data_IF_616620530239
#
_entry.id   IF_616620530239
#
_cell.length_a   1.000
_cell.length_b   1.000
_cell.length_c   1.000
_cell.angle_alpha   90.00
_cell.angle_beta   90.00
_cell.angle_gamma   90.00
#
_symmetry.space_group_name_H-M   'P 1'
#
loop_
_entity.id
_entity.type
_entity.pdbx_description
1 polymer ?
#
# COMPACT_ATOMS: atom_id res chain seq x y z
N UNK A 1 -15.25 -18.70 -15.60
CA UNK A 1 -14.61 -18.25 -16.97
C UNK A 1 -15.64 -18.17 -18.14
N UNK A 2 -14.96 -16.78 -18.46
CA UNK A 2 -15.92 -16.36 -19.59
C UNK A 2 -14.80 -17.15 -20.69
N UNK A 3 -15.55 -17.60 -21.48
CA UNK A 3 -14.99 -18.35 -22.99
C UNK A 3 -14.54 -17.59 -24.21
N UNK A 4 -15.01 -16.29 -24.49
CA UNK A 4 -14.91 -15.13 -25.00
C UNK A 4 -14.65 -14.04 -25.04
N UNK A 5 -13.47 -13.79 -24.76
CA UNK A 5 -12.51 -12.96 -23.87
C UNK A 5 -12.81 -11.51 -24.29
N UNK A 6 -12.60 -11.71 -26.04
CA UNK A 6 -12.95 -10.29 -26.97
C UNK A 6 -14.26 -10.38 -27.31
N UNK A 7 -15.25 -10.50 -27.32
CA UNK A 7 -16.68 -10.60 -27.95
C UNK A 7 -17.56 -10.32 -26.04
N UNK A 8 -17.63 -8.97 -26.17
CA UNK A 8 -18.35 -8.60 -24.92
C UNK A 8 -18.79 -6.75 -25.05
N UNK A 9 -19.42 -5.96 -24.72
CA UNK A 9 -19.58 -5.09 -24.36
C UNK A 9 -20.04 -4.18 -23.18
N UNK A 10 -19.59 -2.75 -23.36
CA UNK A 10 -20.72 -1.90 -22.04
C UNK A 10 -21.97 -2.60 -21.34
N UNK A 11 -21.74 -3.33 -20.08
CA UNK A 11 -22.81 -3.79 -19.84
C UNK A 11 -23.26 -3.31 -17.94
N UNK A 12 -24.54 -2.80 -17.75
CA UNK A 12 -24.91 -2.71 -16.72
C UNK A 12 -25.51 -3.59 -16.02
N UNK A 13 -25.06 -4.05 -14.69
CA UNK A 13 -25.67 -4.93 -13.80
C UNK A 13 -26.03 -4.10 -12.32
N UNK A 14 -27.26 -4.18 -12.05
CA UNK A 14 -27.74 -3.61 -11.00
C UNK A 14 -28.67 -5.09 -10.43
N UNK A 15 -27.46 -4.91 -8.67
CA UNK A 15 -28.14 -5.86 -8.06
C UNK A 15 -28.76 -5.86 -6.38
N UNK A 16 -29.70 -6.21 -5.85
CA UNK A 16 -30.43 -5.38 -4.53
C UNK A 16 -29.30 -6.26 -3.08
N UNK A 17 -29.95 -6.39 -2.23
CA UNK A 17 -29.41 -6.48 -0.94
C UNK A 17 -29.05 -8.16 -1.23
N UNK A 18 -27.90 -8.79 -0.43
CA UNK A 18 -27.65 -9.85 0.07
C UNK A 18 -26.12 -10.35 -0.78
N UNK A 19 -25.31 -11.38 -0.72
CA UNK A 19 -24.61 -11.82 -1.30
C UNK A 19 -24.65 -12.11 -2.55
N UNK A 20 -23.21 -10.88 -3.00
CA UNK A 20 -23.80 -11.15 -5.12
C UNK A 20 -22.46 -11.60 -5.17
N UNK A 21 -22.43 -12.60 -6.07
CA UNK A 21 -21.26 -12.35 -7.51
C UNK A 21 -21.47 -12.25 -8.98
N UNK A 22 -20.91 -11.49 -9.24
CA UNK A 22 -20.60 -10.81 -10.30
C UNK A 22 -18.93 -10.80 -11.65
N UNK A 23 -19.39 -11.50 -12.84
CA UNK A 23 -17.72 -10.88 -13.71
C UNK A 23 -19.11 -10.39 -14.72
N UNK A 24 -18.55 -9.00 -15.06
CA UNK A 24 -19.13 -8.51 -16.13
C UNK A 24 -18.89 -8.19 -17.09
N UNK A 25 -17.15 -8.63 -17.37
CA UNK A 25 -16.95 -9.09 -18.82
C UNK A 25 -15.56 -8.39 -19.53
N UNK A 26 -16.19 -8.27 -20.84
CA UNK A 26 -15.36 -7.33 -21.25
C UNK A 26 -16.06 -5.97 -22.11
N UNK A 27 -15.79 -5.26 -21.88
CA UNK A 27 -16.33 -3.89 -21.91
C UNK A 27 -16.04 -2.85 -20.97
N UNK A 28 -16.69 -1.63 -21.39
CA UNK A 28 -16.96 -0.61 -19.95
C UNK A 28 -17.80 -0.95 -19.31
N UNK A 29 -17.77 -1.55 -18.16
CA UNK A 29 -19.42 -1.97 -17.72
C UNK A 29 -19.46 -1.23 -16.50
N UNK A 30 -21.04 -1.50 -15.96
CA UNK A 30 -21.24 -0.51 -14.59
C UNK A 30 -21.66 -1.77 -13.93
N UNK A 31 -21.14 -1.82 -12.80
CA UNK A 31 -21.71 -2.98 -11.25
C UNK A 31 -21.93 -1.84 -10.31
N UNK A 32 -23.17 -2.20 -10.11
CA UNK A 32 -24.10 -1.55 -8.35
C UNK A 32 -25.13 -2.63 -7.98
N UNK A 33 -24.00 -2.78 -6.87
CA UNK A 33 -24.96 -3.60 -5.40
C UNK A 33 -25.32 -3.32 -4.35
N UNK A 34 -25.86 -3.88 -3.38
CA UNK A 34 -26.89 -3.20 -2.39
C UNK A 34 -25.61 -3.10 -1.19
N UNK A 35 -26.65 -3.36 -0.20
CA UNK A 35 -25.66 -4.14 1.26
C UNK A 35 -25.54 -5.38 1.33
N UNK A 36 -24.20 -5.96 1.13
CA UNK A 36 -24.03 -7.73 1.26
C UNK A 36 -22.73 -7.95 1.10
N UNK A 37 -21.96 -9.08 1.14
CA UNK A 37 -20.74 -9.21 1.34
C UNK A 37 -20.29 -10.08 -0.21
N UNK A 38 -19.70 -8.93 -1.03
CA UNK A 38 -20.31 -9.11 -2.87
C UNK A 38 -19.04 -9.57 -3.39
N UNK A 39 -18.64 -10.70 -4.41
CA UNK A 39 -17.58 -10.62 -5.03
C UNK A 39 -18.06 -10.05 -6.78
N UNK A 40 -16.79 -9.12 -6.34
CA UNK A 40 -17.30 -8.60 -8.08
C UNK A 40 -15.90 -8.86 -9.02
N UNK A 41 -16.27 -8.89 -10.04
CA UNK A 41 -15.41 -8.69 -11.37
C UNK A 41 -15.91 -7.77 -12.40
N UNK A 42 -14.87 -6.62 -12.75
CA UNK A 42 -15.29 -5.51 -13.74
C UNK A 42 -14.99 -6.39 -15.21
N UNK A 43 -13.82 -6.51 -15.23
CA UNK A 43 -13.50 -7.67 -16.37
C UNK A 43 -13.83 -9.20 -15.91
N UNK A 44 -13.27 -9.80 -16.99
CA UNK A 44 -13.32 -11.02 -17.03
C UNK A 44 -12.13 -11.87 -16.39
N UNK A 45 -12.86 -13.22 -15.54
CA UNK A 45 -12.23 -13.12 -14.81
C UNK A 45 -12.51 -15.07 -14.25
N UNK A 46 -12.07 -15.58 -12.95
CA UNK A 46 -12.59 -16.94 -12.90
C UNK A 46 -12.63 -16.69 -10.86
N UNK A 47 -14.00 -16.95 -10.46
CA UNK A 47 -14.01 -17.25 -9.56
C UNK A 47 -14.12 -18.74 -8.95
N UNK A 48 -13.33 -19.62 -8.39
CA UNK A 48 -13.27 -20.55 -7.29
C UNK A 48 -14.00 -20.93 -6.16
N UNK A 49 -14.57 -21.71 -5.70
CA UNK A 49 -15.39 -22.15 -4.49
C UNK A 49 -15.01 -23.29 -4.26
N UNK A 50 -15.21 -23.98 -2.76
CA UNK A 50 -14.73 -25.28 -2.47
C UNK A 50 -16.39 -26.14 -2.84
N UNK A 51 -16.14 -27.43 -2.68
CA UNK A 51 -17.57 -28.00 -2.23
C UNK A 51 -18.51 -28.14 -1.24
N UNK A 52 -17.95 -26.85 -0.48
CA UNK A 52 -19.11 -26.20 0.50
C UNK A 52 -19.62 -24.91 -0.48
N UNK A 53 -19.14 -24.60 -1.14
CA UNK A 53 -19.36 -23.19 -1.88
C UNK A 53 -18.72 -22.02 -0.95
N UNK A 54 -18.11 -22.41 -0.16
CA UNK A 54 -17.50 -21.29 0.09
C UNK A 54 -16.23 -20.72 -0.57
N UNK A 55 -16.25 -19.26 -1.34
CA UNK A 55 -15.40 -18.65 -1.57
C UNK A 55 -13.86 -18.98 -1.66
N UNK A 56 -12.60 -19.53 -2.30
CA UNK A 56 -11.42 -19.95 -2.22
C UNK A 56 -10.71 -19.03 -3.28
N UNK A 57 -10.87 -18.47 -4.35
CA UNK A 57 -10.23 -17.84 -5.73
C UNK A 57 -10.81 -16.98 -6.37
N UNK A 58 -10.52 -15.86 -6.67
CA UNK A 58 -10.75 -14.53 -7.61
C UNK A 58 -9.19 -14.85 -8.43
N UNK A 59 -9.35 -15.16 -9.69
CA UNK A 59 -7.89 -14.45 -10.39
C UNK A 59 -8.90 -13.80 -11.94
N UNK A 60 -8.06 -12.78 -12.73
CA UNK A 60 -8.56 -11.78 -13.89
C UNK A 60 -7.75 -12.91 -14.69
N UNK A 61 -8.68 -12.98 -15.90
CA UNK A 61 -8.28 -13.41 -17.08
C UNK A 61 -8.12 -13.19 -18.20
N UNK A 62 -7.31 -12.99 -19.12
CA UNK A 62 -7.10 -12.00 -20.30
C UNK A 62 -7.27 -10.87 -20.11
N UNK A 63 -5.73 -10.51 -19.36
CA UNK A 63 -5.10 -9.46 -18.53
C UNK A 63 -4.76 -8.45 -19.16
N UNK A 64 -4.98 -8.31 -21.01
CA UNK A 64 -4.94 -7.56 -21.75
C UNK A 64 -6.06 -6.93 -22.56
N UNK A 65 -7.32 -7.58 -21.77
CA UNK A 65 -8.81 -7.24 -22.22
C UNK A 65 -9.63 -6.85 -21.28
N UNK A 66 -10.19 -5.61 -21.85
CA UNK A 66 -11.80 -5.12 -21.18
C UNK A 66 -11.82 -3.56 -20.65
N UNK A 67 -12.40 -3.01 -20.66
CA UNK A 67 -12.91 -1.24 -20.37
C UNK A 67 -12.80 -0.99 -19.26
N UNK A 68 -12.90 0.35 -18.99
CA UNK A 68 -13.01 1.10 -18.14
C UNK A 68 -14.61 0.88 -17.34
N UNK A 69 -14.38 0.36 -16.02
CA UNK A 69 -15.48 0.02 -15.11
C UNK A 69 -15.85 0.72 -14.43
N UNK A 70 -16.82 0.68 -13.72
CA UNK A 70 -17.75 1.58 -12.66
C UNK A 70 -18.08 0.58 -12.00
N UNK A 71 -17.91 0.40 -10.26
CA UNK A 71 -17.77 -0.50 -10.10
C UNK A 71 -18.48 0.31 -8.10
N UNK A 72 -19.63 0.02 -7.75
CA UNK A 72 -20.47 0.44 -6.30
C UNK A 72 -20.57 -0.81 -5.66
N UNK A 73 -19.98 -0.77 -4.38
CA UNK A 73 -20.51 -2.55 -3.77
C UNK A 73 -21.27 -2.22 -2.65
N UNK A 74 -21.22 -1.41 -2.34
CA UNK A 74 -22.45 -0.83 -1.21
C UNK A 74 -21.64 -1.11 0.29
N UNK A 75 -22.10 -1.76 1.11
CA UNK A 75 -22.10 -2.06 2.49
C UNK A 75 -21.79 -3.32 2.57
N UNK A 76 -21.00 -3.91 3.42
CA UNK A 76 -20.52 -4.98 3.62
C UNK A 76 -19.26 -5.38 3.11
N UNK A 77 -18.83 -7.38 3.44
CA UNK A 77 -17.73 -7.30 3.13
C UNK A 77 -17.41 -7.81 1.73
N UNK A 78 -16.90 -6.69 0.96
CA UNK A 78 -17.00 -6.82 -1.02
C UNK A 78 -15.61 -7.13 -1.17
N UNK A 79 -15.22 -7.99 -2.06
CA UNK A 79 -14.05 -8.48 -2.87
C UNK A 79 -14.01 -7.74 -4.09
N UNK A 80 -13.27 -7.32 -4.69
CA UNK A 80 -13.41 -6.64 -6.13
C UNK A 80 -12.21 -6.76 -6.72
N UNK A 81 -12.19 -6.97 -8.12
CA UNK A 81 -10.45 -6.83 -9.23
C UNK A 81 -11.57 -6.04 -9.87
N UNK A 82 -11.27 -4.90 -10.59
CA UNK A 82 -12.08 -4.16 -11.59
C UNK A 82 -11.61 -4.50 -12.77
N UNK A 83 -10.42 -4.55 -12.80
CA UNK A 83 -9.54 -5.35 -14.46
C UNK A 83 -9.15 -4.59 -15.23
N UNK A 84 -8.79 -4.96 -16.33
CA UNK A 84 -8.34 -4.03 -17.39
C UNK A 84 -8.48 -2.15 -17.56
N UNK A 85 -8.03 -1.53 -17.48
CA UNK A 85 -8.28 0.47 -17.79
C UNK A 85 -8.46 1.04 -16.94
N UNK A 86 -8.81 2.29 -17.17
CA UNK A 86 -8.82 3.16 -15.66
C UNK A 86 -10.17 2.75 -15.01
N UNK A 87 -10.54 2.34 -14.26
CA UNK A 87 -11.55 2.04 -13.28
C UNK A 87 -11.93 2.95 -12.48
N UNK A 88 -13.52 3.04 -11.94
CA UNK A 88 -13.70 3.93 -10.70
C UNK A 88 -14.57 2.71 -9.69
N UNK A 89 -13.77 2.11 -8.77
CA UNK A 89 -13.98 1.21 -7.39
C UNK A 89 -15.01 2.65 -6.20
N UNK A 90 -16.09 1.96 -5.82
CA UNK A 90 -16.28 2.25 -4.37
C UNK A 90 -16.94 1.36 -3.40
N UNK A 91 -16.36 1.13 -1.98
CA UNK A 91 -17.24 0.52 -1.24
C UNK A 91 -17.83 1.31 -0.27
N UNK A 92 -17.99 0.67 0.67
CA UNK A 92 -18.88 1.20 1.73
C UNK A 92 -18.49 0.81 3.10
N UNK A 93 -19.17 0.41 4.18
CA UNK A 93 -18.65 0.60 5.20
C UNK A 93 -18.13 -0.96 5.45
N UNK A 94 -17.33 -2.19 5.84
CA UNK A 94 -16.66 -2.87 5.12
C UNK A 94 -15.21 -3.45 6.05
N UNK A 95 -15.34 -4.82 5.27
CA UNK A 95 -13.48 -5.13 5.38
C UNK A 95 -13.11 -5.20 4.27
N UNK A 96 -13.10 -4.95 3.26
CA UNK A 96 -13.44 -4.57 2.00
C UNK A 96 -11.73 -5.30 1.43
N UNK A 97 -11.93 -5.87 0.33
CA UNK A 97 -10.58 -6.19 -0.49
C UNK A 97 -10.75 -5.47 -2.08
N UNK A 98 -9.95 -4.37 -2.48
CA UNK A 98 -10.10 -4.33 -4.15
C UNK A 98 -8.61 -4.19 -4.42
N UNK A 99 -8.85 -4.94 -5.49
CA UNK A 99 -7.59 -4.85 -6.60
C UNK A 99 -8.09 -3.77 -7.96
N UNK A 100 -7.32 -2.78 -8.48
CA UNK A 100 -8.05 -1.82 -9.22
C UNK A 100 -7.74 -2.67 -10.70
N UNK A 101 -6.44 -3.09 -10.41
CA UNK A 101 -6.31 -3.62 -11.86
C UNK A 101 -6.33 -5.02 -12.10
N UNK A 102 -5.69 -5.68 -12.60
CA UNK A 102 -5.73 -6.78 -13.06
C UNK A 102 -4.88 -8.03 -11.99
N UNK A 103 -5.52 -8.97 -11.19
CA UNK A 103 -5.35 -9.35 -10.01
C UNK A 103 -5.71 -10.78 -9.42
N UNK A 104 -5.49 -11.13 -8.38
CA UNK A 104 -5.61 -12.50 -7.89
C UNK A 104 -5.91 -12.16 -6.67
N UNK A 105 -7.20 -12.52 -5.73
CA UNK A 105 -7.13 -13.09 -4.26
C UNK A 105 -7.46 -14.52 -4.20
N UNK A 106 -6.57 -15.06 -3.01
CA UNK A 106 -6.53 -16.55 -2.58
C UNK A 106 -7.31 -16.43 -1.27
N UNK A 107 -7.74 -17.67 -1.09
CA UNK A 107 -8.59 -17.71 0.64
C UNK A 107 -8.08 -19.01 0.76
N UNK A 108 -8.02 -19.47 2.04
CA UNK A 108 -7.90 -20.69 3.03
C UNK A 108 -8.73 -20.41 4.13
N UNK A 109 -10.00 -21.32 3.65
CA UNK A 109 -10.65 -21.76 5.04
C UNK A 109 -11.49 -20.15 4.95
N UNK A 110 -11.79 -19.31 4.24
CA UNK A 110 -12.66 -18.07 4.46
C UNK A 110 -11.61 -17.11 4.67
N UNK A 111 -10.52 -17.11 5.17
CA UNK A 111 -9.65 -16.07 5.22
C UNK A 111 -8.59 -15.57 4.17
N UNK A 112 -8.65 -14.49 3.82
CA UNK A 112 -7.33 -14.16 2.74
C UNK A 112 -6.02 -14.06 3.25
N UNK A 113 -5.13 -14.84 2.08
CA UNK A 113 -3.48 -15.31 2.10
C UNK A 113 -2.83 -14.42 1.40
N UNK A 114 -3.42 -14.19 0.36
CA UNK A 114 -3.03 -13.39 -1.09
C UNK A 114 -3.34 -12.41 -1.65
N UNK A 115 -3.12 -11.27 -1.66
CA UNK A 115 -4.01 -10.36 -2.57
C UNK A 115 -2.35 -9.88 -3.43
N UNK A 116 -3.06 -10.12 -4.68
CA UNK A 116 -1.74 -9.44 -5.70
C UNK A 116 -2.58 -8.96 -7.19
N UNK A 117 -1.49 -8.18 -7.73
CA UNK A 117 -1.58 -7.18 -8.78
C UNK A 117 -0.89 -8.52 -9.45
N UNK A 118 -1.16 -8.68 -10.44
CA UNK A 118 -0.55 -9.34 -11.89
C UNK A 118 -0.29 -9.09 -13.22
N UNK A 119 -0.35 -7.61 -13.12
CA UNK A 119 0.21 -7.27 -14.51
C UNK A 119 2.10 -6.83 -14.12
N UNK A 120 2.12 -7.22 -15.50
CA UNK A 120 3.58 -7.40 -15.80
C UNK A 120 4.33 -6.33 -16.74
N UNK A 121 3.54 -5.47 -17.58
CA UNK A 121 3.82 -4.88 -18.69
C UNK A 121 2.61 -3.31 -18.54
N UNK A 122 3.69 -2.38 -19.11
CA UNK A 122 2.47 -0.99 -19.02
C UNK A 122 1.82 -1.04 -20.06
N UNK A 123 1.42 -1.86 -20.50
CA UNK A 123 0.36 -2.19 -21.78
C UNK A 123 -1.14 -2.14 -20.63
N UNK A 124 -0.85 -3.14 -19.69
CA UNK A 124 -1.72 -3.71 -19.40
C UNK A 124 -2.22 -2.73 -17.61
N UNK A 125 -1.46 -1.61 -17.77
CA UNK A 125 -1.87 -0.37 -16.95
C UNK A 125 -2.74 0.47 -16.79
N UNK A 126 -3.44 0.79 -15.59
CA UNK A 126 -5.04 1.37 -15.69
C UNK A 126 -5.07 2.53 -14.43
N UNK A 127 -5.14 3.89 -14.28
CA UNK A 127 -4.42 4.81 -13.55
C UNK A 127 -6.23 4.53 -12.97
N UNK A 128 -6.42 3.97 -12.00
CA UNK A 128 -7.57 3.97 -10.86
C UNK A 128 -8.07 4.40 -9.74
N UNK A 129 -9.85 4.99 -9.97
CA UNK A 129 -10.03 5.64 -8.44
C UNK A 129 -10.77 4.77 -7.60
N UNK A 130 -9.92 4.75 -6.99
CA UNK A 130 -10.52 3.65 -5.34
C UNK A 130 -10.98 4.17 -4.13
N UNK A 131 -12.72 4.29 -3.73
CA UNK A 131 -12.70 4.69 -2.89
C UNK A 131 -13.02 4.00 -2.06
N UNK A 132 -12.50 3.50 -0.65
CA UNK A 132 -12.75 2.52 -0.13
C UNK A 132 -13.31 3.10 1.47
N UNK A 133 -14.61 2.67 1.91
CA UNK A 133 -15.44 3.17 2.72
C UNK A 133 -14.82 3.25 4.58
N UNK A 134 -15.40 2.56 5.55
CA UNK A 134 -15.04 2.19 6.44
C UNK A 134 -14.84 1.10 7.39
N UNK A 135 -13.92 0.70 7.93
CA UNK A 135 -13.41 -1.02 8.83
C UNK A 135 -12.08 -1.25 8.57
N UNK A 136 -11.96 -2.32 7.78
CA UNK A 136 -10.38 -2.77 7.61
C UNK A 136 -10.31 -3.20 6.01
N UNK A 137 -9.74 -2.51 5.44
CA UNK A 137 -9.74 -2.09 3.65
C UNK A 137 -8.35 -2.89 2.99
N UNK A 138 -8.06 -3.51 2.21
CA UNK A 138 -7.16 -4.29 1.67
C UNK A 138 -7.49 -3.39 0.10
N UNK A 139 -6.14 -2.96 -0.37
CA UNK A 139 -6.11 -2.18 -1.36
C UNK A 139 -5.09 -2.53 -1.97
N UNK A 140 -4.76 -2.66 -3.40
CA UNK A 140 -3.40 -3.00 -4.39
C UNK A 140 -4.02 -1.90 -5.58
N UNK A 141 -3.85 -0.70 -5.82
CA UNK A 141 -4.41 0.23 -6.85
C UNK A 141 -3.62 -0.68 -8.52
N UNK A 142 -2.96 -1.17 -9.11
CA UNK A 142 -2.27 -1.42 -9.83
C UNK A 142 -0.94 -1.01 -10.48
N UNK A 143 -1.20 -1.08 -11.60
CA UNK A 143 -0.01 0.08 -12.07
C UNK A 143 -0.57 1.22 -13.03
N UNK A 144 -0.20 2.47 -12.83
CA UNK A 144 -0.87 3.63 -13.13
C UNK A 144 -0.27 4.35 -12.22
N UNK A 145 -1.36 5.59 -12.59
CA UNK A 145 -1.33 6.87 -11.72
C UNK A 145 -2.46 6.68 -11.02
N UNK A 146 -2.86 6.14 -10.37
CA UNK A 146 -3.53 5.88 -8.97
C UNK A 146 -4.41 6.84 -7.80
N UNK A 147 -5.73 6.77 -7.51
CA UNK A 147 -5.97 7.43 -6.66
C UNK A 147 -6.54 6.26 -5.24
N UNK A 148 -6.33 6.28 -4.16
CA UNK A 148 -6.65 5.35 -3.25
C UNK A 148 -7.71 6.41 -2.08
N UNK A 149 -8.61 5.93 -1.44
CA UNK A 149 -9.26 7.16 -0.85
C UNK A 149 -9.82 6.25 0.18
N UNK A 150 -9.61 6.59 1.47
CA UNK A 150 -10.61 5.61 2.96
C UNK A 150 -11.02 6.09 3.84
N UNK A 151 -12.55 6.09 4.34
CA UNK A 151 -13.06 6.83 5.20
C UNK A 151 -12.27 6.95 6.76
N UNK A 152 -12.25 5.59 7.75
CA UNK A 152 -12.06 5.26 8.44
C UNK A 152 -12.06 3.84 8.67
N UNK A 153 -10.97 3.06 10.25
CA UNK A 153 -10.41 2.02 10.07
C UNK A 153 -9.27 2.13 9.48
N UNK A 154 -8.32 1.04 9.96
CA UNK A 154 -7.60 0.43 9.23
C UNK A 154 -7.18 0.03 8.19
N UNK A 155 -6.37 0.80 6.89
CA UNK A 155 -6.45 0.21 5.73
C UNK A 155 -4.81 -0.16 5.30
N UNK A 156 -4.67 -1.43 4.68
CA UNK A 156 -3.51 -1.76 4.04
C UNK A 156 -3.49 -1.67 2.88
N UNK A 157 -2.68 -0.51 1.69
CA UNK A 157 -2.79 -0.43 0.62
C UNK A 157 -1.08 -0.27 0.15
N UNK A 158 -1.42 -1.22 -0.83
CA UNK A 158 -0.08 -0.79 -2.06
C UNK A 158 -0.59 0.16 -3.23
N UNK A 159 -0.33 1.37 -3.54
CA UNK A 159 -0.84 2.15 -4.78
C UNK A 159 -0.54 1.23 -6.08
N UNK A 160 0.52 1.28 -6.01
CA UNK A 160 1.30 0.42 -7.07
C UNK A 160 1.10 -1.11 -7.26
N UNK A 161 1.77 -2.28 -7.86
CA UNK A 161 1.82 -3.49 -8.30
C UNK A 161 2.28 -3.71 -6.89
N UNK A 162 2.13 -5.01 -6.51
CA UNK A 162 2.99 -5.25 -5.30
C UNK A 162 1.49 -6.76 -4.84
N UNK A 163 2.05 -7.28 -3.65
CA UNK A 163 1.48 -8.33 -2.61
C UNK A 163 1.07 -8.11 -1.36
N UNK A 164 0.08 -8.21 -0.70
CA UNK A 164 -0.04 -8.51 0.59
C UNK A 164 -0.27 -9.49 0.71
N UNK A 165 0.65 -10.45 1.89
CA UNK A 165 0.07 -11.91 2.05
C UNK A 165 0.26 -11.81 3.87
N UNK A 166 -0.66 -12.90 4.13
CA UNK A 166 -1.43 -12.61 5.41
C UNK A 166 -1.36 -14.53 5.99
N UNK A 167 -1.13 -14.82 6.96
CA UNK A 167 -1.07 -15.81 7.99
C UNK A 167 -2.39 -16.50 7.87
N UNK A 168 -2.84 -17.84 8.82
CA UNK A 168 -4.10 -18.44 9.01
C UNK A 168 -4.70 -17.81 10.04
N UNK A 169 -4.50 -17.00 10.46
CA UNK A 169 -5.24 -15.84 11.14
C UNK A 169 -5.82 -14.03 11.05
N UNK A 170 -5.71 -14.24 9.86
CA UNK A 170 -5.84 -13.01 8.74
C UNK A 170 -4.64 -12.28 9.45
N UNK A 171 -4.05 -11.98 9.70
CA UNK A 171 -2.68 -11.10 10.28
C UNK A 171 -1.58 -10.96 9.11
N UNK A 172 -1.21 -9.55 8.46
CA UNK A 172 -0.47 -9.43 7.76
C UNK A 172 1.16 -10.21 8.17
N UNK A 173 1.62 -10.36 7.22
CA UNK A 173 3.23 -10.80 7.49
C UNK A 173 4.32 -10.61 6.35
N UNK A 174 3.54 -9.60 4.94
CA UNK A 174 4.31 -9.22 4.22
C UNK A 174 3.26 -8.10 3.39
N UNK A 175 3.96 -7.01 3.27
CA UNK A 175 3.60 -6.37 2.15
C UNK A 175 4.75 -5.79 1.21
N UNK A 176 4.31 -5.85 0.06
CA UNK A 176 5.89 -5.71 -0.81
C UNK A 176 5.61 -5.43 -2.13
N UNK A 177 6.31 -4.59 -2.97
CA UNK A 177 6.23 -3.65 -4.38
C UNK A 177 6.55 -4.63 -5.12
N UNK A 178 6.11 -4.71 -6.07
CA UNK A 178 6.93 -6.26 -6.97
C UNK A 178 6.35 -5.22 -8.52
N UNK A 179 6.94 -5.29 -9.78
CA UNK A 179 7.57 -5.17 -11.06
C UNK A 179 7.80 -3.60 -11.00
N UNK A 180 8.89 -3.37 -9.87
CA UNK A 180 9.51 -2.27 -9.24
C UNK A 180 9.67 -1.05 -9.92
N UNK A 181 9.91 -1.25 -11.22
CA UNK A 181 10.55 -0.28 -13.25
C UNK A 181 9.67 0.07 -13.29
N UNK A 182 8.07 -0.10 -13.38
CA UNK A 182 6.62 0.16 -13.18
C UNK A 182 6.03 0.56 -12.82
N UNK A 183 4.73 1.57 -13.05
CA UNK A 183 4.14 2.14 -12.01
C UNK A 183 3.86 3.97 -12.49
N UNK A 184 3.39 4.65 -11.91
CA UNK A 184 3.20 6.28 -11.53
C UNK A 184 2.90 6.64 -10.87
N UNK A 185 2.94 7.89 -10.49
CA UNK A 185 2.66 8.93 -9.59
C UNK A 185 1.04 9.12 -9.18
N UNK A 186 1.19 8.55 -7.51
CA UNK A 186 0.02 7.36 -7.03
C UNK A 186 -0.32 9.25 -6.39
N UNK A 187 -1.76 9.13 -5.54
CA UNK A 187 -2.62 9.91 -5.10
C UNK A 187 -3.36 8.48 -3.64
N UNK A 188 -2.67 8.78 -2.10
CA UNK A 188 -2.95 8.14 -1.22
C UNK A 188 -3.77 8.58 -0.25
N UNK A 189 -5.12 8.80 0.29
CA UNK A 189 -5.32 9.99 1.54
C UNK A 189 -6.21 8.68 2.49
N UNK A 190 -5.56 8.23 3.39
CA UNK A 190 -6.53 7.55 4.25
C UNK A 190 -6.94 8.14 5.94
N UNK A 191 -7.95 7.48 6.02
CA UNK A 191 -8.84 8.03 6.99
C UNK A 191 -7.94 7.59 8.48
N UNK A 192 -8.57 8.24 9.62
CA UNK A 192 -8.02 7.58 11.19
C UNK A 192 -7.76 6.29 10.95
N UNK A 193 -7.08 5.66 11.92
CA UNK A 193 -6.66 3.83 12.08
C UNK A 193 -5.15 3.94 11.96
N UNK A 194 -5.02 2.69 12.13
CA UNK A 194 -3.67 2.09 12.05
C UNK A 194 -3.27 1.70 10.55
N UNK A 195 -2.46 2.79 10.07
CA UNK A 195 -2.55 1.94 8.38
C UNK A 195 -1.20 1.36 8.22
N UNK A 196 -1.27 0.31 6.75
CA UNK A 196 0.05 0.31 6.30
C UNK A 196 0.23 0.61 4.57
N UNK A 197 1.03 1.37 4.05
CA UNK A 197 1.31 1.96 2.74
C UNK A 197 2.59 1.82 2.35
N UNK A 198 2.66 1.29 0.92
CA UNK A 198 3.57 1.14 -0.08
C UNK A 198 2.91 2.32 -0.96
N UNK A 199 3.58 3.13 -1.24
CA UNK A 199 3.05 4.11 -2.57
C UNK A 199 3.49 3.13 -3.96
N UNK A 200 4.85 3.15 -4.13
CA UNK A 200 5.05 2.59 -5.41
C UNK A 200 6.69 3.06 -6.16
N UNK A 201 6.63 3.12 -7.59
CA UNK A 201 7.09 3.73 -8.07
C UNK A 201 6.18 5.43 -8.70
N UNK A 202 7.12 6.23 -8.58
CA UNK A 202 6.07 7.37 -8.73
C UNK A 202 6.68 8.94 -8.18
N UNK A 203 6.32 9.94 -8.49
CA UNK A 203 6.53 11.21 -7.33
C UNK A 203 4.71 10.86 -6.57
N UNK A 204 4.69 10.67 -5.51
CA UNK A 204 3.73 9.86 -4.80
C UNK A 204 3.44 11.27 -4.55
N UNK A 205 2.02 10.83 -3.14
CA UNK A 205 1.30 11.43 -2.33
C UNK A 205 0.89 11.03 -1.16
N UNK A 206 1.19 10.78 0.17
CA UNK A 206 0.98 9.95 0.96
C UNK A 206 0.39 10.73 1.76
N UNK A 207 -0.82 11.04 1.84
CA UNK A 207 -1.81 11.49 3.41
C UNK A 207 -2.09 10.64 4.78
N UNK A 208 -1.76 10.10 5.42
CA UNK A 208 -2.51 9.61 6.87
C UNK A 208 -3.77 10.50 7.73
N UNK A 209 -4.28 9.99 8.65
CA UNK A 209 -4.65 10.87 9.68
C UNK A 209 -4.29 10.53 11.05
N UNK A 210 -5.22 10.67 11.97
CA UNK A 210 -4.48 9.78 13.03
C UNK A 210 -4.21 7.91 13.19
N UNK A 211 -3.02 7.88 13.76
CA UNK A 211 -3.20 6.64 13.83
C UNK A 211 -1.38 6.32 13.85
N UNK A 212 -1.33 4.77 14.46
CA UNK A 212 0.25 4.31 13.86
C UNK A 212 0.32 3.70 13.00
N UNK A 213 0.58 4.60 11.80
CA UNK A 213 0.85 4.39 10.08
C UNK A 213 2.71 3.95 9.92
N UNK A 214 2.23 2.95 9.06
CA UNK A 214 3.82 2.50 8.14
C UNK A 214 3.58 2.93 6.76
N UNK A 215 4.42 3.50 6.52
CA UNK A 215 4.84 4.11 4.98
C UNK A 215 6.01 4.12 4.89
N UNK A 216 5.87 3.19 3.31
CA UNK A 216 6.94 3.42 2.70
C UNK A 216 6.10 4.21 1.19
N UNK A 217 7.19 5.04 0.71
CA UNK A 217 6.67 5.96 -0.39
C UNK A 217 6.86 5.41 -1.50
N UNK A 218 8.24 4.95 -1.83
CA UNK A 218 8.59 4.42 -2.71
C UNK A 218 8.58 2.88 -2.75
N UNK A 219 8.68 2.20 -3.66
CA UNK A 219 9.08 0.83 -4.00
C UNK A 219 9.52 0.27 -2.33
N UNK A 220 9.45 -0.88 -1.81
CA UNK A 220 9.22 -1.10 -0.16
C UNK A 220 9.10 -2.58 -0.51
N UNK A 221 9.03 -3.35 1.28
CA UNK A 221 9.16 -4.33 1.62
C UNK A 221 8.80 -4.68 3.28
N UNK A 222 7.69 -4.31 3.67
CA UNK A 222 7.26 -4.23 5.12
C UNK A 222 7.04 -5.88 5.34
N UNK A 223 7.70 -6.18 6.38
CA UNK A 223 7.42 -7.33 7.12
C UNK A 223 6.97 -7.49 8.65
N UNK A 224 5.66 -8.58 8.95
CA UNK A 224 5.80 -8.87 10.40
C UNK A 224 6.09 -10.13 10.73
N UNK A 225 6.03 -10.66 12.48
CA UNK A 225 5.61 -11.58 12.93
C UNK A 225 4.63 -11.74 12.89
N UNK A 226 4.94 -13.67 12.88
CA UNK A 226 3.05 -14.10 12.99
C UNK A 226 1.92 -13.53 13.80
N UNK A 227 1.75 -13.15 14.68
CA UNK A 227 1.83 -11.78 15.59
C UNK A 227 1.33 -10.53 15.54
N UNK A 228 1.79 -10.34 14.27
CA UNK A 228 1.67 -8.59 13.68
C UNK A 228 2.50 -7.89 13.74
N UNK A 229 3.54 -8.18 15.12
CA UNK A 229 4.58 -7.31 15.44
C UNK A 229 5.41 -6.81 14.21
N UNK A 230 5.88 -5.76 13.95
CA UNK A 230 7.01 -5.55 12.93
C UNK A 230 7.85 -6.20 13.28
N UNK A 231 8.42 -6.20 12.31
CA UNK A 231 10.06 -6.83 12.19
C UNK A 231 10.76 -6.41 11.18
N UNK A 232 10.33 -5.49 10.33
CA UNK A 232 10.85 -4.51 8.82
C UNK A 232 10.51 -3.74 8.29
N UNK A 233 10.78 -2.49 8.13
CA UNK A 233 10.57 -1.81 6.56
C UNK A 233 11.27 -1.41 6.20
N UNK A 234 11.73 -0.99 4.62
CA UNK A 234 12.78 -0.89 4.04
C UNK A 234 12.02 -0.90 2.63
N UNK A 235 13.00 0.37 1.80
CA UNK A 235 13.00 0.37 0.39
C UNK A 235 13.96 -1.03 -0.01
N UNK A 236 13.54 -0.83 -1.06
CA UNK A 236 13.57 -2.27 -2.13
C UNK A 236 14.70 -2.06 -3.57
N UNK A 237 14.44 -0.66 -4.17
CA UNK A 237 15.19 0.13 -5.41
C UNK A 237 15.62 0.88 -5.17
N UNK A 238 17.06 1.22 -5.06
CA UNK A 238 17.45 2.34 -4.32
C UNK A 238 17.86 3.44 -5.58
N UNK A 239 16.91 3.11 -6.56
CA UNK A 239 17.23 3.56 -7.74
C UNK A 239 15.74 4.03 -8.58
N UNK A 240 15.06 3.51 -8.38
CA UNK A 240 13.76 3.95 -8.71
C UNK A 240 13.00 4.15 -7.55
N UNK A 241 11.72 5.00 -8.02
CA UNK A 241 11.01 6.14 -7.43
C UNK A 241 10.90 7.62 -8.02
N UNK A 242 10.72 8.47 -7.28
CA UNK A 242 10.16 9.80 -7.07
C UNK A 242 10.26 10.69 -6.07
N UNK A 243 9.98 11.90 -6.29
CA UNK A 243 9.90 13.01 -5.06
C UNK A 243 8.48 13.06 -4.96
N UNK A 244 8.59 12.43 -3.62
CA UNK A 244 7.78 12.28 -2.74
C UNK A 244 6.86 13.32 -1.49
N UNK A 245 5.80 13.25 -1.09
CA UNK A 245 4.92 14.23 -0.40
C UNK A 245 4.23 13.24 0.55
N UNK A 246 5.12 12.89 1.75
CA UNK A 246 4.13 12.50 2.73
C UNK A 246 3.84 13.33 4.23
N UNK A 247 2.54 13.18 4.57
CA UNK A 247 1.85 13.60 5.70
C UNK A 247 1.02 12.26 6.73
N UNK A 248 1.92 11.97 7.66
CA UNK A 248 1.66 10.66 8.18
C UNK A 248 0.49 10.81 9.64
N UNK A 249 0.24 12.20 9.68
CA UNK A 249 -0.88 12.80 10.49
C UNK A 249 0.06 12.16 12.16
N UNK A 250 -1.29 12.52 13.01
CA UNK A 250 -0.41 11.50 14.66
C UNK A 250 -0.83 10.39 14.70
N UNK A 251 0.32 10.13 16.15
CA UNK A 251 0.22 9.25 16.37
C UNK A 251 1.83 8.36 15.93
N UNK A 252 2.26 7.19 16.54
CA UNK A 252 3.79 7.06 16.33
C UNK A 252 3.60 6.37 15.24
N UNK A 253 4.26 6.96 14.05
CA UNK A 253 4.44 6.99 12.57
C UNK A 253 5.88 6.17 12.71
N UNK A 254 5.84 5.74 10.62
CA UNK A 254 7.06 4.90 10.87
C UNK A 254 6.74 5.18 9.20
N UNK A 255 8.03 6.13 8.53
CA UNK A 255 8.29 6.54 7.15
C UNK A 255 9.56 6.39 6.75
N UNK A 256 9.30 5.26 5.56
CA UNK A 256 10.80 5.81 4.74
C UNK A 256 10.51 6.16 3.50
N UNK A 257 11.05 7.26 3.04
CA UNK A 257 10.24 8.12 1.71
C UNK A 257 11.13 7.13 0.29
N UNK A 258 12.42 7.14 0.69
CA UNK A 258 12.98 6.39 -0.78
C UNK A 258 14.00 7.64 -1.02
N UNK A 259 14.24 7.03 -2.29
CA UNK A 259 14.85 7.54 -3.65
C UNK A 259 14.11 8.65 -4.17
N UNK A 260 14.66 10.18 -4.01
CA UNK A 260 13.93 11.08 -4.37
C UNK A 260 13.91 12.65 -3.37
N UNK A 261 14.10 13.20 -4.20
CA UNK A 261 13.99 14.81 -3.00
C UNK A 261 12.61 14.88 -2.34
N UNK A 262 12.54 14.20 -0.85
CA UNK A 262 11.25 14.22 -0.32
C UNK A 262 10.91 15.30 0.78
N UNK A 263 9.55 15.66 0.81
CA UNK A 263 8.64 15.98 1.48
C UNK A 263 8.02 15.60 2.63
N UNK A 264 8.57 15.04 3.89
CA UNK A 264 8.41 14.45 4.98
C UNK A 264 7.72 15.41 6.43
N UNK A 265 5.98 15.22 6.66
CA UNK A 265 5.86 15.69 7.83
C UNK A 265 5.14 14.61 8.63
N UNK A 266 5.26 14.97 9.62
CA UNK A 266 4.68 13.65 10.83
C UNK A 266 4.18 15.06 12.28
N UNK A 267 2.95 14.22 12.57
CA UNK A 267 2.30 14.81 13.71
C UNK A 267 2.92 14.58 15.08
N UNK A 268 1.32 14.55 15.95
CA UNK A 268 2.46 14.33 17.32
C UNK A 268 3.04 12.63 17.57
N UNK A 269 3.86 12.56 18.48
CA UNK A 269 3.98 11.55 19.35
C UNK A 269 5.23 10.72 18.65
N UNK A 270 5.82 9.56 18.77
CA UNK A 270 7.32 9.25 18.67
C UNK A 270 7.37 9.02 17.05
N UNK A 271 7.44 9.73 16.49
CA UNK A 271 8.13 9.23 14.62
C UNK A 271 9.50 8.53 14.45
N UNK A 272 9.39 7.60 13.57
CA UNK A 272 10.57 7.29 12.87
C UNK A 272 10.52 7.66 11.60
N UNK A 273 11.93 8.01 10.97
CA UNK A 273 11.56 8.69 9.34
C UNK A 273 13.01 8.53 9.39
N UNK A 274 13.18 7.78 7.61
CA UNK A 274 14.21 7.89 7.16
C UNK A 274 13.88 8.64 5.88
N UNK A 275 14.34 9.81 5.36
CA UNK A 275 13.89 10.56 3.98
C UNK A 275 14.34 9.72 3.23
N UNK A 276 15.29 9.68 2.93
CA UNK A 276 16.29 9.11 1.60
C UNK A 276 15.70 7.29 1.52
N UNK A 277 16.68 6.53 0.89
CA UNK A 277 16.89 4.76 0.85
C UNK A 277 16.66 4.41 2.65
N UNK A 278 16.11 3.56 2.46
CA UNK A 278 16.46 2.71 4.42
C UNK A 278 16.16 1.20 4.46
N UNK A 279 16.38 1.51 5.85
CA UNK A 279 15.86 -0.13 6.68
C UNK A 279 15.84 0.45 8.14
N UNK A 280 14.64 -0.35 8.68
CA UNK A 280 14.41 -0.46 10.15
C UNK A 280 14.33 -1.78 10.43
N UNK A 281 14.90 -2.11 11.19
CA UNK A 281 15.01 -3.51 11.41
C UNK A 281 14.23 -3.29 13.15
N UNK A 282 13.57 -4.17 13.37
CA UNK A 282 12.49 -4.65 15.01
C UNK A 282 12.59 -5.60 15.39
N UNK A 283 12.96 -5.97 16.96
CA UNK A 283 12.73 -7.23 17.85
C UNK A 283 11.58 -7.01 18.50
N UNK A 284 10.97 -7.38 18.62
CA UNK A 284 9.41 -7.73 19.69
C UNK A 284 9.00 -6.58 19.58
N UNK A 285 8.66 -5.66 18.88
CA UNK A 285 8.41 -4.20 18.87
C UNK A 285 9.70 -3.09 18.98
N UNK A 286 10.57 -3.73 18.99
CA UNK A 286 11.74 -2.58 19.61
C UNK A 286 12.78 -2.80 18.93
N UNK A 287 12.54 -1.05 18.15
CA UNK A 287 13.73 -0.45 16.82
C UNK A 287 15.38 -1.21 17.22
N UNK A 288 16.08 -2.05 17.02
CA UNK A 288 17.44 -2.29 16.94
C UNK A 288 18.54 -1.13 16.01
N UNK A 289 17.76 -1.46 14.74
CA UNK A 289 18.51 -0.64 13.88
C UNK A 289 17.91 0.26 13.14
N UNK A 290 18.51 1.44 12.69
CA UNK A 290 17.46 2.29 11.27
C UNK A 290 18.85 2.72 11.08
N UNK A 291 19.22 2.47 9.23
CA UNK A 291 19.97 2.50 8.56
C UNK A 291 19.47 3.28 7.08
N UNK A 292 20.16 4.78 6.56
CA UNK A 292 19.87 4.54 4.90
C UNK A 292 20.77 3.89 4.48
N UNK A 293 20.43 3.37 3.00
CA UNK A 293 20.98 2.38 2.31
C UNK A 293 21.85 2.35 1.49
N UNK A 294 21.28 4.47 0.94
CA UNK A 294 22.29 4.87 -0.10
C UNK A 294 23.94 4.88 0.11
N UNK A 295 24.87 4.38 -1.27
CA UNK A 295 26.31 4.10 -1.14
C UNK A 295 26.90 5.32 -1.90
N UNK A 296 25.91 5.51 -3.07
CA UNK A 296 26.10 6.77 -4.07
C UNK A 296 25.68 7.86 -4.03
N UNK A 297 26.67 8.79 -4.66
CA UNK A 297 25.41 10.41 -5.09
C UNK A 297 24.35 10.31 -5.68
N UNK A 298 24.44 9.04 -6.94
CA UNK A 298 23.19 8.69 -7.60
C UNK A 298 21.99 8.55 -7.38
N UNK A 299 21.81 8.02 -6.19
CA UNK A 299 21.02 7.38 -5.21
C UNK A 299 20.51 8.54 -4.16
N UNK A 300 20.93 9.91 -4.11
CA UNK A 300 20.86 10.99 -2.89
C UNK A 300 19.66 11.39 -3.63
N UNK A 301 18.58 12.07 -2.44
CA UNK A 301 18.02 13.26 -2.42
C UNK A 301 17.71 14.37 -1.51
N UNK A 302 17.69 15.44 -2.16
CA UNK A 302 17.65 16.48 -0.89
C UNK A 302 16.34 16.34 0.09
N UNK A 303 16.21 16.21 1.19
CA UNK A 303 14.74 16.05 1.65
C UNK A 303 14.53 17.08 2.66
N UNK A 304 13.33 17.22 2.88
CA UNK A 304 12.53 18.26 3.84
C UNK A 304 11.32 17.38 4.44
N UNK A 305 12.31 17.17 5.58
CA UNK A 305 11.53 16.77 6.92
C UNK A 305 11.29 17.60 8.40
N UNK A 306 9.79 17.43 8.72
CA UNK A 306 9.08 17.84 9.85
C UNK A 306 8.83 17.41 10.60
N UNK A 307 9.29 16.58 11.73
CA UNK A 307 8.46 16.03 12.47
C UNK A 307 8.07 17.08 13.59
N UNK A 308 6.70 16.39 14.11
CA UNK A 308 6.11 17.91 15.26
C UNK A 308 6.75 17.03 16.67
N UNK A 309 5.65 16.72 18.05
CA UNK A 309 6.43 16.52 19.31
C UNK A 309 6.17 15.43 19.20
N UNK A 310 7.30 14.72 20.56
CA UNK A 310 7.64 13.76 20.62
C UNK A 310 9.18 12.73 20.89
N UNK A 311 9.40 11.67 20.98
CA UNK A 311 10.73 11.54 20.95
C UNK A 311 10.51 10.71 19.75
N UNK A 312 11.47 11.47 18.42
CA UNK A 312 11.65 11.41 17.04
C UNK A 312 13.18 10.78 16.63
N UNK A 313 12.84 10.04 15.36
CA UNK A 313 14.11 9.34 15.42
C UNK A 313 14.23 9.62 13.93
N UNK A 314 15.41 10.06 13.37
CA UNK A 314 15.74 10.37 11.82
C UNK A 314 16.69 10.18 11.39
N UNK A 315 16.31 9.71 10.10
CA UNK A 315 18.00 9.85 9.21
C UNK A 315 17.47 10.71 8.14
N UNK A 316 17.95 11.50 7.68
CA UNK A 316 18.01 12.39 6.55
C UNK A 316 18.19 11.66 5.55
N UNK A 317 19.38 12.03 4.72
CA UNK A 317 19.88 10.83 3.64
C UNK A 317 21.40 11.29 3.20
N UNK A 318 21.47 11.03 1.81
CA UNK A 318 22.74 11.81 1.40
C UNK A 318 22.27 12.74 0.85
N UNK A 319 23.14 13.76 0.57
CA UNK A 319 23.15 15.14 -0.01
C UNK A 319 22.29 16.28 0.82
N UNK A 320 21.29 17.07 0.76
CA UNK A 320 21.21 18.62 1.27
C UNK A 320 19.78 18.88 1.88
N UNK A 321 19.82 18.21 2.84
CA UNK A 321 18.77 17.95 4.06
C UNK A 321 18.37 19.47 4.56
N UNK A 322 16.57 19.06 5.40
CA UNK A 322 16.63 20.23 5.76
C UNK A 322 15.97 19.05 6.82
N UNK A 323 15.92 19.08 8.05
CA UNK A 323 15.38 18.27 8.90
C UNK A 323 15.02 19.48 10.10
N UNK A 324 13.55 19.67 10.69
CA UNK A 324 12.98 19.94 11.58
C UNK A 324 12.48 19.71 12.45
N UNK A 325 12.18 19.46 13.91
CA UNK A 325 11.63 18.61 14.61
C UNK A 325 10.92 19.54 15.77
N UNK A 326 9.59 19.52 16.09
CA UNK A 326 9.56 20.57 17.13
C UNK A 326 9.44 20.25 18.66
N UNK A 327 8.98 20.22 19.36
CA UNK A 327 9.24 19.86 21.22
C UNK A 327 9.25 18.41 21.16
N UNK A 328 10.53 17.96 22.41
CA UNK A 328 10.03 16.82 22.59
C UNK A 328 11.89 16.29 22.25
N UNK A 329 12.61 15.13 22.53
CA UNK A 329 13.97 14.41 22.19
C UNK A 329 14.10 13.46 20.49
N UNK A 330 15.09 14.30 20.32
CA UNK A 330 15.24 13.44 18.76
C UNK A 330 16.48 13.24 18.74
N UNK A 331 16.22 12.25 18.18
CA UNK A 331 17.57 10.98 17.34
C UNK A 331 18.32 11.59 16.15
N UNK A 332 18.54 12.73 15.51
CA UNK A 332 18.58 12.66 14.09
C UNK A 332 19.86 12.72 13.46
N UNK A 333 20.23 11.55 12.88
CA UNK A 333 21.32 11.59 11.74
C UNK A 333 21.04 13.02 10.34
N UNK A 334 21.24 14.09 9.79
CA UNK A 334 20.68 14.64 8.97
C UNK A 334 21.85 14.36 7.45
N UNK A 335 21.91 13.18 7.99
CA UNK A 335 23.10 12.82 6.57
C UNK A 335 23.22 10.81 6.35
N UNK A 336 23.96 10.21 5.89
CA UNK A 336 23.46 8.82 5.78
C UNK A 336 24.38 8.32 7.07
N UNK A 337 23.97 7.49 7.74
CA UNK A 337 24.01 7.22 8.83
C UNK A 337 23.61 5.41 9.40
N UNK A 338 23.47 5.25 10.55
CA UNK A 338 23.04 4.29 11.33
C UNK A 338 22.92 4.85 12.75
N UNK A 339 21.30 4.39 13.19
CA UNK A 339 21.48 4.30 14.66
C UNK A 339 20.68 3.24 15.23
N UNK A 340 21.56 2.63 16.49
CA UNK A 340 21.39 1.39 16.58
C UNK A 340 20.97 1.38 18.26
N UNK A 341 20.09 0.70 18.62
CA UNK A 341 19.29 0.18 19.96
C UNK A 341 19.60 -0.86 20.68
N UNK A 342 19.66 -0.94 21.94
CA UNK A 342 19.50 -2.19 22.88
C UNK A 342 17.88 -2.66 23.00
N UNK A 343 18.01 -4.15 23.42
CA UNK A 343 16.90 -4.63 24.20
C UNK A 343 15.53 -3.31 24.70
N UNK A 344 16.22 -2.83 25.18
CA UNK A 344 15.46 -1.60 26.20
C UNK A 344 15.08 -0.52 25.02
N UNK A 345 15.36 -0.38 23.98
CA UNK A 345 14.87 0.44 23.13
C UNK A 345 15.98 1.70 23.50
N UNK A 346 17.13 2.01 24.30
CA UNK A 346 18.19 3.03 24.04
C UNK A 346 19.16 2.73 23.19
N UNK A 347 19.59 3.85 22.43
CA UNK A 347 20.46 4.05 21.81
C UNK A 347 21.71 4.26 22.15
N UNK A 348 22.61 3.24 21.89
CA UNK A 348 23.72 2.74 22.60
C UNK A 348 24.72 2.94 21.06
N UNK A 349 24.33 3.39 19.74
CA UNK A 349 25.64 3.99 19.06
C UNK A 349 24.71 4.57 17.93
N UNK A 350 25.45 5.37 17.14
CA UNK A 350 24.92 6.90 16.08
C UNK A 350 26.28 6.86 15.52
N UNK A 351 26.35 6.64 14.21
CA UNK A 351 27.47 6.78 13.26
C UNK A 351 27.03 7.47 11.95
N UNK A 352 27.59 8.49 11.07
CA UNK A 352 27.85 8.65 9.69
C UNK A 352 28.12 7.27 8.93
N UNK A 353 28.20 7.00 7.64
CA UNK A 353 28.71 5.65 7.08
C UNK A 353 29.44 7.01 5.86
N UNK A 354 30.46 6.12 5.59
CA UNK A 354 31.30 6.45 4.28
C UNK A 354 30.55 6.32 2.70
N UNK A 355 31.00 6.77 1.88
CA UNK A 355 30.52 6.71 0.58
C UNK A 355 31.26 5.83 0.24
N UNK A 356 31.19 4.53 -0.57
CA UNK A 356 31.94 3.72 -0.99
C UNK A 356 32.44 4.15 -2.80
#
# INVERSE_FOLDING_TARGET
>A
MATETDRGGDDEVTLGEGDNVVIAGFGADTVITAGGSDIIMGDNGEFNFDDQGVFVKAESTAIDQGGNDTINAGNGENRIIAGFGSDEVTTGSGSDVVIGDNGQVDLIDGVVRVIQSTDTEDATAGSDTIKVGSGFDRVIAGLGSDIVTSDSGNSHVIADNGVLTYNANGILTNAKSTETDLGGDDEVTLGEGDNVVIAGMGSDTVNTANGEDIIVSDNGEISFEANGVLMQVKSTSLKLGGDDVINAGNGDNIVVAGFGSDEVTTGSDNDVIIGDNGQIDLVSGVIRSMQSTDSVDATAGSDNIKSGTGFDRIIAGLDSDIVMSDSGNSHVIADNGILNYNAQGVLVRARTMEQT
#
